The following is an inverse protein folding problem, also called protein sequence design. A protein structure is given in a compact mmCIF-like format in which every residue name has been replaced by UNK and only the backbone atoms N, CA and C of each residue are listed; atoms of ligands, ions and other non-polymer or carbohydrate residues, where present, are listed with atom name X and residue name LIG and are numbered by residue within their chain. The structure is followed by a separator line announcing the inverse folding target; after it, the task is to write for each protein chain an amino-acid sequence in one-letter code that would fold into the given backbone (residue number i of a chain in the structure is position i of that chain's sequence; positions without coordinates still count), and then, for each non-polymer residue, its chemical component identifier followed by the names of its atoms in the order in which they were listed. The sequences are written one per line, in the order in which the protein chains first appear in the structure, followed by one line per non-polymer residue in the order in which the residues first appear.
data_IF_236870799671
#
_entry.id   IF_236870799671
#
_cell.length_a   1.000
_cell.length_b   1.000
_cell.length_c   1.000
_cell.angle_alpha   90.00
_cell.angle_beta   90.00
_cell.angle_gamma   90.00
#
_symmetry.space_group_name_H-M   'P 1'
#
loop_
_entity.id
_entity.type
_entity.pdbx_description
1 polymer ?
#
# COMPACT_ATOMS: atom_id res chain seq x y z
N UNK A 1 -4.68 7.94 8.07
CA UNK A 1 -3.66 7.45 8.98
C UNK A 1 -3.95 7.15 10.16
N UNK A 2 -3.47 5.73 10.76
CA UNK A 2 -3.48 5.20 11.72
C UNK A 2 -2.05 5.04 12.50
N UNK A 3 -2.28 5.87 13.96
CA UNK A 3 -1.33 5.87 14.35
C UNK A 3 -1.42 4.29 15.35
N UNK A 4 -0.18 3.45 15.20
CA UNK A 4 -0.16 2.72 15.36
C UNK A 4 0.68 2.28 16.49
N UNK A 5 0.81 1.20 17.37
CA UNK A 5 1.31 1.17 19.01
C UNK A 5 1.66 -0.21 19.48
N UNK A 6 2.49 -0.77 18.81
CA UNK A 6 3.35 -1.94 19.38
C UNK A 6 4.08 -1.90 20.25
N UNK A 7 3.83 -3.32 21.22
CA UNK A 7 5.39 -3.79 22.15
C UNK A 7 5.68 -5.13 21.90
N UNK A 8 7.21 -5.38 22.02
CA UNK A 8 7.54 -6.33 21.60
C UNK A 8 9.23 -6.54 22.02
N UNK A 9 9.63 -7.73 22.63
CA UNK A 9 10.59 -7.69 23.29
C UNK A 9 11.79 -7.60 21.75
N UNK A 10 12.95 -7.07 22.11
CA UNK A 10 14.10 -7.08 21.58
C UNK A 10 14.28 -7.52 19.58
N UNK A 11 14.12 -8.86 20.25
CA UNK A 11 14.51 -10.03 19.26
C UNK A 11 13.46 -10.31 17.76
N UNK A 12 12.50 -9.52 18.47
CA UNK A 12 11.52 -9.40 17.32
C UNK A 12 11.32 -7.99 16.63
N UNK A 13 11.80 -6.87 17.03
CA UNK A 13 11.63 -5.79 16.44
C UNK A 13 12.32 -5.68 15.08
N UNK A 14 12.95 -6.34 14.56
CA UNK A 14 13.61 -6.36 13.17
C UNK A 14 12.62 -7.53 12.31
N UNK A 15 11.79 -8.44 13.08
CA UNK A 15 10.82 -8.70 12.11
C UNK A 15 9.42 -7.53 11.88
N UNK A 16 8.94 -6.78 13.21
CA UNK A 16 8.38 -5.88 13.40
C UNK A 16 8.44 -4.77 12.38
N UNK A 17 9.86 -4.42 12.24
CA UNK A 17 9.82 -3.13 11.45
C UNK A 17 9.94 -3.70 10.01
N UNK A 18 10.10 -4.97 9.69
CA UNK A 18 10.36 -5.71 8.51
C UNK A 18 8.39 -5.96 7.89
N UNK A 19 7.52 -5.77 8.67
CA UNK A 19 6.28 -6.03 8.42
C UNK A 19 5.60 -4.24 8.02
N UNK A 20 6.02 -3.38 8.82
CA UNK A 20 5.97 -1.81 9.10
C UNK A 20 6.44 -1.30 7.11
N UNK A 21 7.92 -1.96 7.07
CA UNK A 21 8.33 -1.52 6.03
C UNK A 21 7.49 -2.26 4.89
N UNK A 22 6.89 -3.44 4.75
CA UNK A 22 6.37 -3.81 3.34
C UNK A 22 4.67 -3.25 3.24
N UNK A 23 3.86 -2.46 4.50
CA UNK A 23 2.84 -1.86 4.76
C UNK A 23 3.05 -0.55 4.26
N UNK A 24 4.48 0.23 4.37
CA UNK A 24 4.52 1.85 3.89
C UNK A 24 4.20 2.50 5.28
N UNK A 25 4.38 2.03 6.47
CA UNK A 25 4.12 2.32 7.78
C UNK A 25 5.44 3.04 8.09
N UNK A 26 5.44 4.60 8.49
CA UNK A 26 6.56 5.55 9.14
C UNK A 26 6.71 5.34 10.33
N UNK A 27 7.79 5.18 11.09
CA UNK A 27 8.10 4.70 12.73
C UNK A 27 7.97 5.98 12.57
N UNK A 28 7.98 6.60 14.07
CA UNK A 28 7.64 7.67 14.73
C UNK A 28 8.57 7.49 16.01
N UNK A 29 8.82 6.76 16.92
CA UNK A 29 9.50 6.30 17.69
C UNK A 29 9.57 5.14 18.45
N UNK A 30 10.60 4.72 18.93
CA UNK A 30 10.67 3.96 19.67
C UNK A 30 11.20 3.83 21.07
N UNK A 31 10.38 3.27 21.72
CA UNK A 31 11.09 3.67 23.21
C UNK A 31 10.87 2.37 24.14
N UNK A 32 11.70 2.09 24.91
CA UNK A 32 11.84 0.75 25.84
C UNK A 32 11.07 1.70 27.12
N UNK A 33 10.40 0.46 27.53
CA UNK A 33 8.63 0.50 28.72
C UNK A 33 9.43 0.82 29.81
N UNK A 34 9.68 1.68 30.75
CA UNK A 34 10.39 1.27 32.13
C UNK A 34 9.51 0.21 32.85
N UNK A 35 10.26 -0.35 33.37
CA UNK A 35 10.18 -1.70 34.39
C UNK A 35 9.52 -3.19 33.63
N UNK A 36 10.13 -2.98 32.36
CA UNK A 36 10.14 -4.29 31.40
C UNK A 36 11.18 -4.15 30.41
N UNK A 37 11.29 -5.75 29.99
CA UNK A 37 12.28 -5.48 29.36
C UNK A 37 11.76 -5.53 27.24
N UNK A 38 10.12 -4.76 27.06
CA UNK A 38 9.63 -4.39 26.28
C UNK A 38 9.72 -3.12 24.89
N UNK A 39 9.70 -3.35 23.86
CA UNK A 39 10.06 -2.14 23.36
C UNK A 39 8.54 -1.56 23.12
N UNK A 40 8.14 -0.13 23.00
CA UNK A 40 6.62 0.11 22.23
C UNK A 40 7.76 0.99 21.08
N UNK A 41 6.89 0.85 20.03
CA UNK A 41 7.26 1.45 18.43
C UNK A 41 5.87 1.96 18.25
N UNK A 42 5.83 3.47 18.25
CA UNK A 42 4.93 3.90 17.27
C UNK A 42 5.10 4.45 16.08
N UNK A 43 3.81 4.09 15.23
CA UNK A 43 4.02 4.30 13.79
C UNK A 43 2.95 4.64 13.23
N UNK A 44 3.20 5.57 11.72
CA UNK A 44 1.60 5.66 10.54
C UNK A 44 1.67 4.72 9.93
N UNK A 45 0.59 3.67 10.17
CA UNK A 45 0.13 2.85 9.10
C UNK A 45 -0.96 3.93 8.07
N UNK A 46 -0.86 3.29 6.97
CA UNK A 46 -1.93 3.48 5.77
C UNK A 46 -3.31 2.84 5.98
N UNK A 47 -4.14 3.41 6.19
CA UNK A 47 -5.59 3.19 6.75
C UNK A 47 -5.80 1.92 5.65
N UNK A 48 -5.10 1.76 4.34
CA UNK A 48 -5.55 1.05 3.14
C UNK A 48 -4.89 -0.30 3.62
N UNK A 49 -3.51 -0.49 3.79
CA UNK A 49 -2.61 -0.98 4.71
C UNK A 49 -2.68 -2.01 6.03
N UNK A 50 -3.99 -1.32 6.66
CA UNK A 50 -4.22 -1.89 7.94
C UNK A 50 -4.88 -3.11 7.99
N UNK A 51 -5.68 -3.44 7.03
CA UNK A 51 -6.14 -4.75 6.82
C UNK A 51 -5.25 -6.22 6.63
N UNK A 52 -5.53 -7.16 7.49
CA UNK A 52 -4.81 -7.93 7.92
C UNK A 52 -3.29 -7.78 8.79
N UNK A 53 -3.04 -6.84 8.84
CA UNK A 53 -2.07 -6.11 9.69
C UNK A 53 -2.05 -6.93 10.83
N UNK A 54 -2.41 -6.96 11.80
CA UNK A 54 -2.59 -7.76 12.76
C UNK A 54 -2.18 -9.19 12.99
N UNK A 55 -2.52 -9.59 11.91
CA UNK A 55 -2.63 -11.34 11.88
C UNK A 55 -0.67 -11.76 10.95
N UNK A 56 -0.85 -10.74 10.12
CA UNK A 56 0.79 -11.18 9.75
C UNK A 56 1.89 -10.65 10.22
N UNK A 57 1.55 -9.80 11.54
CA UNK A 57 2.44 -9.22 12.67
C UNK A 57 2.70 -10.42 13.44
N UNK A 58 1.83 -11.03 14.21
CA UNK A 58 1.67 -11.82 15.32
C UNK A 58 2.29 -13.29 14.26
N UNK A 59 1.71 -13.57 13.05
CA UNK A 59 2.81 -14.60 12.23
C UNK A 59 4.16 -14.33 12.51
N UNK A 60 4.47 -13.56 12.11
CA UNK A 60 6.02 -13.36 11.90
C UNK A 60 7.03 -13.22 12.87
N UNK A 61 6.30 -12.55 14.07
CA UNK A 61 6.84 -12.89 16.00
C UNK A 61 6.57 -13.96 16.42
N UNK A 62 5.59 -15.55 15.55
CA UNK A 62 5.30 -16.20 16.42
C UNK A 62 4.71 -15.82 17.71
N UNK A 63 3.85 -14.53 17.58
CA UNK A 63 2.90 -14.52 19.13
C UNK A 63 3.37 -13.45 19.62
N UNK A 64 5.22 -13.37 19.70
CA UNK A 64 5.61 -12.64 20.70
C UNK A 64 5.42 -11.49 20.60
N UNK A 65 4.80 -10.52 19.57
CA UNK A 65 4.52 -9.14 19.63
C UNK A 65 3.23 -8.90 20.02
N UNK A 66 2.93 -7.93 20.71
CA UNK A 66 1.62 -7.18 21.57
C UNK A 66 0.52 -7.48 20.58
N UNK A 67 -0.93 -7.38 20.53
CA UNK A 67 -1.63 -7.21 19.23
C UNK A 67 -1.45 -5.13 19.27
N UNK A 68 -1.70 -5.19 17.91
CA UNK A 68 -1.45 -3.75 17.14
C UNK A 68 -2.63 -2.66 17.56
N UNK A 69 -2.34 -1.38 18.58
CA UNK A 69 -3.36 -0.56 18.75
C UNK A 69 -3.50 0.04 17.81
N UNK A 70 -4.68 0.21 17.11
CA UNK A 70 -4.99 1.40 15.41
C UNK A 70 -6.01 2.35 15.75
N UNK A 71 -5.13 3.24 15.70
CA UNK A 71 -6.15 4.75 16.41
C UNK A 71 -5.88 5.79 15.24
N UNK A 72 -7.43 6.07 14.75
CA UNK A 72 -7.64 7.44 13.54
C UNK A 72 -6.67 8.20 14.22
N UNK A 73 -5.94 8.75 13.33
CA UNK A 73 -5.21 10.57 13.98
C UNK A 73 -5.46 11.26 12.68
N UNK A 74 -5.00 11.06 11.34
CA UNK A 74 -5.26 12.50 10.40
C UNK A 74 -5.19 11.68 8.91
N UNK A 75 -5.58 12.52 8.21
CA UNK A 75 -5.43 12.02 6.94
C UNK A 75 -3.91 12.33 5.93
N UNK A 76 -3.30 11.64 5.22
CA UNK A 76 -2.08 12.04 4.62
C UNK A 76 -1.81 11.88 3.06
N UNK A 77 -1.36 12.78 2.67
CA UNK A 77 -0.85 12.64 1.00
C UNK A 77 -0.12 11.61 0.66
N UNK A 78 -0.39 10.39 -0.44
CA UNK A 78 0.47 9.75 -0.85
C UNK A 78 1.34 10.53 -1.72
N UNK A 79 2.96 9.67 -1.50
CA UNK A 79 3.78 10.75 -2.54
C UNK A 79 3.80 10.60 -3.98
N UNK A 80 2.92 9.19 -4.26
CA UNK A 80 2.95 9.04 -5.40
C UNK A 80 1.82 9.76 -6.36
N UNK A 81 2.00 9.84 -7.87
CA UNK A 81 0.81 10.65 -8.65
C UNK A 81 0.00 9.12 -8.96
N UNK A 82 -1.21 8.78 -9.34
CA UNK A 82 -1.86 8.31 -9.96
C UNK A 82 -1.84 8.65 -11.23
N UNK A 83 -1.73 9.65 -12.00
CA UNK A 83 -1.68 9.61 -13.76
C UNK A 83 -0.58 9.85 -14.16
N UNK A 84 0.80 9.30 -13.39
CA UNK A 84 2.09 9.91 -14.03
C UNK A 84 2.30 9.03 -15.44
N UNK A 85 2.63 9.33 -16.49
CA UNK A 85 3.08 9.04 -17.84
C UNK A 85 4.42 9.39 -17.94
N UNK A 86 5.12 9.18 -18.77
CA UNK A 86 6.55 9.68 -19.16
C UNK A 86 6.05 10.45 -19.88
N UNK A 87 6.79 11.88 -19.73
CA UNK A 87 6.56 12.99 -20.74
C UNK A 87 7.63 13.95 -21.47
N UNK A 88 9.29 13.03 -20.65
CA UNK A 88 10.21 13.97 -21.22
C UNK A 88 11.63 12.62 -21.87
N UNK A 89 12.23 12.59 -22.26
CA UNK A 89 13.14 11.56 -23.23
C UNK A 89 13.81 11.33 -21.57
N UNK A 90 14.27 11.85 -20.92
CA UNK A 90 15.28 11.05 -19.71
C UNK A 90 14.07 10.13 -19.10
N UNK A 91 12.78 10.56 -19.02
CA UNK A 91 11.99 9.62 -18.28
C UNK A 91 11.43 8.55 -19.48
N UNK A 92 11.25 8.57 -20.39
CA UNK A 92 11.26 7.70 -21.72
C UNK A 92 12.25 6.44 -21.79
N UNK A 93 12.97 6.94 -20.94
CA UNK A 93 14.57 5.86 -21.04
C UNK A 93 14.02 5.01 -19.64
N UNK A 94 13.97 5.55 -19.04
CA UNK A 94 14.23 4.69 -17.72
C UNK A 94 12.53 4.23 -17.42
N UNK A 95 11.23 4.52 -17.82
CA UNK A 95 10.07 3.92 -17.35
C UNK A 95 9.57 3.53 -19.06
N UNK A 96 10.37 3.73 -20.00
CA UNK A 96 9.57 3.30 -21.48
C UNK A 96 8.82 4.41 -21.76
N UNK A 97 8.05 3.74 -23.26
CA UNK A 97 7.08 5.06 -24.06
C UNK A 97 5.71 4.81 -22.55
N UNK A 98 4.96 3.95 -22.42
CA UNK A 98 4.24 3.87 -21.65
C UNK A 98 4.07 3.04 -20.25
N UNK A 99 3.77 3.55 -19.16
CA UNK A 99 3.39 2.61 -17.40
C UNK A 99 2.54 1.73 -17.73
N UNK A 100 3.16 0.22 -18.19
CA UNK A 100 2.34 -0.76 -17.87
C UNK A 100 1.42 -1.04 -16.64
N UNK A 101 2.42 -0.85 -15.52
CA UNK A 101 1.95 -1.45 -14.22
C UNK A 101 1.30 0.01 -13.73
N UNK A 102 0.19 -0.25 -13.25
CA UNK A 102 -0.53 1.20 -12.68
C UNK A 102 0.54 0.97 -10.89
N UNK A 103 0.56 1.78 -10.43
CA UNK A 103 0.99 2.45 -9.19
C UNK A 103 0.13 1.68 -7.88
N UNK A 104 0.20 1.71 -6.80
CA UNK A 104 -0.65 1.67 -5.84
C UNK A 104 -2.12 2.25 -5.67
N UNK A 105 -1.63 3.76 -6.17
CA UNK A 105 -2.53 4.92 -5.47
C UNK A 105 -3.33 4.72 -6.87
N UNK A 106 -3.42 4.58 -8.17
CA UNK A 106 -4.07 4.28 -9.51
C UNK A 106 -4.36 2.56 -8.94
N UNK A 107 -4.48 2.26 -8.43
CA UNK A 107 -5.40 0.75 -8.48
C UNK A 107 -6.59 0.93 -7.02
N UNK A 108 -5.98 1.12 -6.42
CA UNK A 108 -6.99 2.03 -5.32
C UNK A 108 -7.59 3.20 -5.76
N UNK A 109 -7.51 4.20 -6.79
CA UNK A 109 -8.37 5.08 -7.48
C UNK A 109 -9.19 4.35 -8.35
N UNK A 110 -9.01 3.48 -8.90
CA UNK A 110 -9.98 2.62 -9.84
C UNK A 110 -10.67 1.54 -9.17
N UNK A 111 -10.12 0.93 -7.97
CA UNK A 111 -10.95 -0.22 -7.73
C UNK A 111 -12.14 0.71 -6.52
N UNK A 112 -12.29 2.21 -6.14
CA UNK A 112 -13.36 2.91 -5.97
C UNK A 112 -13.81 3.39 -6.80
N UNK A 113 -13.43 3.68 -7.97
CA UNK A 113 -14.74 4.40 -9.18
C UNK A 113 -15.17 3.04 -9.67
N UNK A 114 -14.71 1.99 -9.83
CA UNK A 114 -15.35 0.17 -9.99
C UNK A 114 -16.42 0.31 -9.21
N UNK A 115 -16.32 0.13 -7.68
CA UNK A 115 -17.10 0.07 -6.63
C UNK A 115 -18.24 0.80 -6.88
N UNK A 116 -18.12 2.44 -6.95
CA UNK A 116 -18.65 3.32 -7.16
C UNK A 116 -19.87 3.57 -8.52
N UNK A 117 -19.82 3.17 -9.35
CA UNK A 117 -19.84 2.78 -10.91
C UNK A 117 -19.63 4.44 -11.59
N UNK A 118 -18.27 4.97 -11.16
CA UNK A 118 -17.95 6.03 -11.61
C UNK A 118 -17.25 5.63 -13.02
N UNK A 119 -17.01 6.40 -14.00
CA UNK A 119 -16.39 6.36 -15.55
C UNK A 119 -14.52 6.15 -15.11
N UNK A 120 -14.49 5.07 -15.96
CA UNK A 120 -12.91 4.65 -15.75
C UNK A 120 -12.23 4.89 -16.93
N UNK A 121 -11.26 5.00 -17.38
CA UNK A 121 -10.59 5.18 -18.79
C UNK A 121 -10.31 3.61 -19.51
N UNK A 122 -11.09 2.55 -18.77
CA UNK A 122 -10.76 1.40 -19.37
C UNK A 122 -11.86 1.50 -20.82
N UNK A 123 -10.87 1.16 -22.21
CA UNK A 123 -11.47 1.25 -23.50
C UNK A 123 -12.37 -0.15 -23.13
N UNK A 124 -13.70 -0.41 -22.88
CA UNK A 124 -14.43 -0.96 -22.92
C UNK A 124 -14.35 -1.69 -24.57
N UNK A 125 -14.35 -1.16 -25.42
CA UNK A 125 -14.07 -1.46 -27.06
C UNK A 125 -13.00 -0.27 -27.39
N UNK A 126 -11.64 -0.75 -27.88
CA UNK A 126 -10.60 -0.30 -28.80
C UNK A 126 -10.82 0.14 -29.75
N UNK A 127 -11.60 -0.91 -30.34
CA UNK A 127 -12.43 -0.54 -32.31
C UNK A 127 -13.59 -1.50 -32.36
N UNK A 128 -14.68 -0.22 -32.30
CA UNK A 128 -15.73 -0.61 -32.42
C UNK A 128 -16.52 -0.89 -33.74
N UNK A 129 -15.48 -0.18 -34.66
CA UNK A 129 -15.70 -0.40 -36.10
C UNK A 129 -15.64 -1.82 -36.62
N UNK A 130 -14.87 -2.45 -35.82
CA UNK A 130 -14.11 -3.85 -36.48
C UNK A 130 -14.79 -5.33 -36.06
N UNK A 131 -16.04 -4.30 -34.96
CA UNK A 131 -16.54 -6.04 -34.12
C UNK A 131 -17.00 -7.12 -35.25
N UNK A 132 -17.25 -6.63 -36.83
CA UNK A 132 -17.46 -7.58 -37.68
C UNK A 132 -16.80 -8.38 -38.25
N UNK A 133 -15.22 -7.83 -38.26
CA UNK A 133 -14.41 -8.39 -38.83
C UNK A 133 -13.30 -9.29 -37.69
N UNK A 134 -13.33 -9.07 -36.66
CA UNK A 134 -12.53 -10.08 -36.00
C UNK A 134 -12.36 -10.90 -35.18
N UNK A 135 -14.19 -11.92 -36.11
CA UNK A 135 -14.07 -13.62 -36.05
C UNK A 135 -14.22 -14.02 -37.41
N UNK A 136 -13.66 -13.32 -38.83
CA UNK A 136 -13.78 -14.33 -40.04
C UNK A 136 -11.63 -14.43 -39.86
N UNK A 137 -11.20 -15.76 -39.27
CA UNK A 137 -10.13 -16.83 -39.58
C UNK A 137 -10.37 -17.40 -38.22
N UNK A 138 -10.60 -18.28 -37.82
CA UNK A 138 -10.59 -19.74 -36.83
C UNK A 138 -10.02 -21.16 -38.12
#
# INVERSE_FOLDING_TARGET
MYKCTVQCQSEQLGKLYSVFAKRRARVVGEELTDGSALFSVEAYLPVVESFGFATELLKNTSGNASNPQLLFDHWAVMPDDPFFQPTTDEEREDYGEAIAEHNAVRKLLEGVRKRKGLSREEKIVVHAEKQRTLGRNK
#
